data_IF_342493564317
#
_entry.id   IF_342493564317
#
_cell.length_a   1.000
_cell.length_b   1.000
_cell.length_c   1.000
_cell.angle_alpha   90.00
_cell.angle_beta   90.00
_cell.angle_gamma   90.00
#
_symmetry.space_group_name_H-M   'P 1'
#
loop_
_entity.id
_entity.type
_entity.pdbx_description
1 polymer ?
#
# COMPACT_ATOMS: atom_id res chain seq x y z
N UNK A 1 46.82 45.25 -4.56
CA UNK A 1 45.36 45.69 -3.99
C UNK A 1 44.28 44.50 -4.24
N UNK A 2 44.29 43.44 -3.17
CA UNK A 2 43.65 42.19 -3.21
C UNK A 2 42.59 42.97 -2.38
N UNK A 3 41.29 42.64 -2.94
CA UNK A 3 39.84 43.30 -2.64
C UNK A 3 39.52 41.62 -1.92
N UNK A 4 38.47 41.76 -0.57
CA UNK A 4 38.08 41.07 0.46
C UNK A 4 37.66 39.96 -0.52
N UNK A 5 37.41 38.42 -0.02
CA UNK A 5 36.98 37.16 -0.62
C UNK A 5 35.68 36.80 0.64
N UNK A 6 34.62 37.72 -0.16
CA UNK A 6 33.12 37.23 0.68
C UNK A 6 32.95 35.75 0.76
N UNK A 7 32.91 35.38 1.48
CA UNK A 7 32.78 33.50 1.89
C UNK A 7 31.02 33.80 1.95
N UNK A 8 30.99 33.66 1.20
CA UNK A 8 29.11 33.14 0.95
C UNK A 8 28.90 31.96 1.89
N UNK A 9 28.41 32.18 3.28
CA UNK A 9 27.74 31.20 3.83
C UNK A 9 27.42 30.29 3.28
N UNK A 10 27.36 29.08 2.86
CA UNK A 10 26.56 27.71 2.40
C UNK A 10 25.97 27.66 3.57
N UNK A 11 24.60 28.07 3.31
CA UNK A 11 23.36 27.27 4.05
C UNK A 11 23.75 25.62 4.51
N UNK A 12 24.05 25.27 4.91
CA UNK A 12 23.53 23.39 5.43
C UNK A 12 22.54 23.51 5.14
N UNK A 13 22.11 22.42 3.92
CA UNK A 13 20.87 21.40 3.45
C UNK A 13 21.00 20.67 4.49
N UNK A 14 20.15 20.78 5.38
CA UNK A 14 19.77 19.54 6.00
C UNK A 14 19.00 18.65 5.01
N UNK A 15 19.58 17.90 5.08
CA UNK A 15 18.85 16.71 3.85
C UNK A 15 18.07 15.78 5.44
N UNK A 16 16.40 16.34 5.24
CA UNK A 16 15.96 14.95 6.00
C UNK A 16 16.20 13.88 6.23
N UNK A 17 16.97 13.10 7.43
CA UNK A 17 16.61 12.10 7.52
C UNK A 17 15.65 11.51 7.38
N UNK A 18 15.28 10.37 6.21
CA UNK A 18 14.30 9.59 6.31
C UNK A 18 13.76 8.82 7.22
N UNK A 19 12.71 9.44 7.94
CA UNK A 19 11.98 9.24 8.89
C UNK A 19 10.65 8.43 8.22
N UNK A 20 9.86 7.57 9.29
CA UNK A 20 8.63 7.39 9.43
C UNK A 20 7.38 7.71 8.30
N UNK A 21 7.19 6.84 7.12
CA UNK A 21 6.12 7.70 6.76
C UNK A 21 4.58 8.25 7.86
N UNK A 22 4.66 10.20 7.08
CA UNK A 22 3.74 10.48 8.33
C UNK A 22 2.18 10.05 8.06
N UNK A 23 1.66 9.99 9.01
CA UNK A 23 0.14 9.58 9.04
C UNK A 23 -0.76 10.11 8.51
N UNK A 24 -1.92 9.94 7.88
CA UNK A 24 -2.83 11.04 7.35
C UNK A 24 -3.34 11.60 8.11
N UNK A 25 -4.09 12.60 7.69
CA UNK A 25 -4.57 14.15 8.40
C UNK A 25 -5.94 13.49 9.24
N UNK A 26 -6.92 12.31 8.49
CA UNK A 26 -7.92 11.81 9.20
C UNK A 26 -7.49 10.73 10.19
N UNK A 27 -6.51 10.15 9.94
CA UNK A 27 -6.28 9.15 11.25
C UNK A 27 -5.98 9.78 12.31
N UNK A 28 -4.65 11.14 12.08
CA UNK A 28 -4.27 11.48 13.32
C UNK A 28 -5.57 12.56 14.15
N UNK A 29 -6.55 13.00 13.21
CA UNK A 29 -7.84 13.37 14.09
C UNK A 29 -8.46 12.34 14.72
N UNK A 30 -8.67 10.83 13.90
CA UNK A 30 -9.41 10.08 14.92
C UNK A 30 -8.82 9.77 16.38
N UNK A 31 -7.25 9.65 16.02
CA UNK A 31 -6.35 9.05 16.89
C UNK A 31 -6.47 10.80 18.04
N UNK A 32 -6.91 11.72 18.40
CA UNK A 32 -7.24 12.85 19.35
C UNK A 32 -6.04 13.48 18.93
N UNK A 33 -5.09 13.41 18.01
CA UNK A 33 -3.74 13.86 17.45
C UNK A 33 -3.00 14.06 19.37
N UNK A 34 -2.74 13.08 19.84
CA UNK A 34 -1.54 13.52 20.83
C UNK A 34 -0.53 14.49 20.91
N UNK A 35 -0.15 14.49 20.03
CA UNK A 35 1.42 15.30 19.82
C UNK A 35 1.22 16.59 19.37
N UNK A 36 -0.57 16.99 19.70
CA UNK A 36 -1.09 18.26 19.31
C UNK A 36 0.00 18.81 17.86
N UNK A 37 0.41 18.49 17.50
CA UNK A 37 1.04 18.85 16.11
C UNK A 37 -0.12 19.46 14.94
N UNK A 38 0.14 20.54 14.30
CA UNK A 38 -0.91 21.30 13.31
C UNK A 38 -0.90 19.68 12.42
N UNK A 39 -2.70 20.57 11.67
CA UNK A 39 -2.76 18.99 11.02
C UNK A 39 -2.93 20.06 9.68
N UNK A 40 -2.38 19.22 8.54
CA UNK A 40 -2.43 19.46 7.04
C UNK A 40 -3.72 19.40 6.90
N UNK A 41 -4.54 20.65 6.25
CA UNK A 41 -5.40 20.56 6.51
C UNK A 41 -5.55 21.50 4.74
N UNK A 42 -4.71 20.80 4.08
CA UNK A 42 -4.35 21.33 2.64
C UNK A 42 -4.44 19.57 1.96
N UNK A 43 -3.84 18.78 2.91
CA UNK A 43 -3.88 16.88 2.06
C UNK A 43 -4.89 16.78 0.92
N UNK A 44 -4.27 16.66 -0.27
CA UNK A 44 -5.50 16.53 -1.38
C UNK A 44 -5.68 15.13 -0.86
N UNK A 45 -7.55 15.66 -1.48
CA UNK A 45 -8.41 14.04 -1.39
C UNK A 45 -8.37 13.93 -3.07
N UNK A 46 -7.99 12.89 -3.67
CA UNK A 46 -8.57 12.22 -5.11
C UNK A 46 -9.65 12.26 -5.38
N UNK A 47 -10.21 12.41 -6.19
CA UNK A 47 -11.30 11.97 -6.72
C UNK A 47 -11.92 10.62 -6.64
N UNK A 48 -13.02 10.39 -6.32
CA UNK A 48 -13.54 8.86 -6.31
C UNK A 48 -13.67 8.26 -7.63
N UNK A 49 -13.17 6.82 -7.95
CA UNK A 49 -13.06 6.55 -9.05
C UNK A 49 -12.72 5.08 -9.24
N UNK A 50 -12.91 4.05 -9.97
CA UNK A 50 -12.08 3.00 -10.13
C UNK A 50 -11.26 3.36 -11.64
N UNK A 51 -9.99 2.80 -11.19
CA UNK A 51 -9.04 2.96 -11.95
C UNK A 51 -9.10 2.06 -13.17
N UNK A 52 -9.23 2.70 -14.41
CA UNK A 52 -9.27 1.49 -15.22
C UNK A 52 -7.89 0.92 -15.38
N UNK A 53 -8.02 -1.06 -15.82
CA UNK A 53 -7.40 -1.82 -16.09
C UNK A 53 -6.37 -1.57 -17.29
N UNK A 54 -5.08 -1.43 -16.97
CA UNK A 54 -4.08 -1.18 -18.26
C UNK A 54 -4.06 -2.17 -18.87
N UNK A 55 -4.32 -2.38 -20.43
CA UNK A 55 -4.21 -2.98 -21.44
C UNK A 55 -2.52 -4.01 -21.68
N UNK A 56 -1.44 -3.52 -20.95
CA UNK A 56 -0.06 -4.00 -21.00
C UNK A 56 -0.08 -4.71 -19.82
N UNK A 57 -0.84 -5.32 -18.81
CA UNK A 57 -0.76 -6.15 -17.83
C UNK A 57 -0.61 -7.50 -18.79
N UNK A 58 0.01 -8.40 -17.81
CA UNK A 58 0.17 -9.81 -18.12
C UNK A 58 -1.61 -10.39 -17.52
N UNK A 59 -2.12 -11.65 -18.54
CA UNK A 59 -3.46 -12.01 -18.13
C UNK A 59 -3.33 -12.81 -16.58
N UNK A 60 -2.60 -13.20 -16.15
CA UNK A 60 -2.60 -13.37 -14.94
C UNK A 60 -2.73 -11.81 -13.34
N UNK A 61 -2.33 -11.05 -14.06
CA UNK A 61 -2.20 -9.77 -13.52
C UNK A 61 -3.63 -8.47 -13.48
N UNK A 62 -4.06 -8.98 -15.01
CA UNK A 62 -5.88 -9.11 -14.72
C UNK A 62 -6.42 -9.50 -14.12
N UNK A 63 -6.85 -11.12 -13.85
CA UNK A 63 -7.39 -11.47 -13.12
C UNK A 63 -7.21 -10.82 -11.74
N UNK A 64 -5.89 -10.61 -11.34
CA UNK A 64 -5.63 -10.09 -9.65
C UNK A 64 -6.29 -8.93 -9.72
N UNK A 65 -6.00 -8.04 -10.61
CA UNK A 65 -6.63 -6.71 -10.79
C UNK A 65 -8.06 -7.00 -10.87
N UNK A 66 -8.64 -7.76 -11.62
CA UNK A 66 -10.51 -7.60 -11.40
C UNK A 66 -10.74 -8.36 -10.16
N UNK A 67 -10.14 -9.23 -9.61
CA UNK A 67 -10.20 -9.76 -8.41
C UNK A 67 -10.71 -8.45 -7.05
N UNK A 68 -8.99 -7.93 -6.98
CA UNK A 68 -8.97 -6.58 -5.89
C UNK A 68 -9.38 -5.73 -6.38
N UNK A 69 -9.91 -5.06 -7.84
CA UNK A 69 -10.28 -3.53 -7.48
C UNK A 69 -11.57 -3.31 -7.38
N UNK A 70 -12.46 -3.81 -7.22
CA UNK A 70 -13.89 -4.19 -6.83
C UNK A 70 -13.57 -4.06 -5.31
N UNK A 71 -13.13 -4.96 -4.71
CA UNK A 71 -13.03 -5.45 -2.72
C UNK A 71 -12.42 -3.99 -2.66
N UNK A 72 -11.55 -3.29 -2.95
CA UNK A 72 -10.71 -1.99 -2.87
C UNK A 72 -11.46 -0.65 -2.82
N UNK A 73 -12.25 -0.25 -4.14
CA UNK A 73 -13.01 0.62 -4.55
C UNK A 73 -14.15 0.24 -3.07
N UNK A 74 -14.79 -0.84 -3.06
CA UNK A 74 -15.56 -1.11 -2.21
C UNK A 74 -15.37 -0.43 -0.92
N UNK A 75 -14.12 -0.66 -0.28
CA UNK A 75 -13.59 -0.26 1.03
C UNK A 75 -13.21 1.55 0.73
N UNK A 76 -13.44 1.95 -0.43
CA UNK A 76 -12.87 3.29 -0.45
C UNK A 76 -11.49 3.89 -0.63
N UNK A 77 -10.57 2.76 -0.56
CA UNK A 77 -8.92 2.80 -0.72
C UNK A 77 -8.38 2.72 -2.13
N UNK A 78 -9.08 2.38 -2.82
CA UNK A 78 -8.61 2.82 -4.55
C UNK A 78 -9.22 3.68 -5.05
N UNK A 79 -8.35 4.94 -5.52
CA UNK A 79 -8.61 6.09 -6.72
C UNK A 79 -7.79 5.48 -7.88
N UNK A 80 -8.72 6.68 -8.59
CA UNK A 80 -7.82 6.78 -10.19
C UNK A 80 -6.60 7.28 -10.20
N UNK A 81 -5.26 7.81 -9.19
CA UNK A 81 -4.91 7.97 -9.03
C UNK A 81 -3.42 7.09 -8.63
N UNK A 82 -4.43 6.19 -8.01
CA UNK A 82 -3.70 4.70 -7.50
C UNK A 82 -3.34 3.76 -8.70
N UNK A 83 -3.61 3.96 -10.03
CA UNK A 83 -3.69 2.68 -11.26
C UNK A 83 -2.46 2.46 -11.29
N UNK A 84 -1.27 3.10 -11.32
CA UNK A 84 -0.16 2.70 -11.56
C UNK A 84 0.94 2.06 -10.19
N UNK A 85 0.44 2.36 -9.09
CA UNK A 85 0.77 1.67 -8.27
C UNK A 85 -0.03 0.19 -7.53
N UNK A 86 -1.28 0.59 -8.12
CA UNK A 86 -2.02 -1.05 -8.13
C UNK A 86 -1.68 -2.05 -9.30
N UNK A 87 -1.41 -1.63 -10.46
CA UNK A 87 -0.64 -2.07 -11.73
C UNK A 87 0.45 -2.48 -11.51
N UNK A 88 1.48 -2.31 -10.23
CA UNK A 88 2.88 -2.84 -10.30
C UNK A 88 2.72 -3.63 -9.08
N UNK A 89 1.73 -3.67 -8.31
CA UNK A 89 1.41 -4.90 -7.32
C UNK A 89 0.53 -5.97 -8.22
N UNK A 90 -0.52 -6.12 -9.44
CA UNK A 90 -0.71 -6.73 -9.60
C UNK A 90 0.28 -7.65 -10.71
N UNK A 91 0.88 -6.62 -11.29
CA UNK A 91 2.31 -7.37 -12.45
C UNK A 91 3.24 -8.18 -11.40
N UNK A 92 3.38 -7.65 -10.28
CA UNK A 92 4.53 -8.07 -8.94
C UNK A 92 4.13 -9.78 -8.96
N UNK A 93 2.29 -9.52 -8.29
CA UNK A 93 1.62 -10.52 -8.53
C UNK A 93 1.70 -11.57 -9.80
N UNK A 94 1.67 -11.45 -10.63
CA UNK A 94 1.69 -12.91 -11.72
C UNK A 94 3.06 -13.28 -11.52
N UNK A 95 3.82 -12.10 -11.67
CA UNK A 95 5.47 -12.32 -11.90
C UNK A 95 5.89 -13.74 -10.89
N UNK A 96 5.62 -13.11 -9.52
CA UNK A 96 5.86 -14.19 -8.53
C UNK A 96 4.78 -15.45 -8.44
N UNK A 97 3.95 -15.35 -9.21
CA UNK A 97 3.13 -16.55 -9.31
C UNK A 97 3.85 -17.49 -10.19
N UNK A 98 3.75 -17.09 -11.64
CA UNK A 98 4.73 -17.98 -12.44
C UNK A 98 6.32 -18.38 -12.01
N UNK A 99 7.05 -17.28 -11.57
CA UNK A 99 8.11 -18.36 -11.14
C UNK A 99 7.87 -19.33 -10.00
N UNK A 100 6.65 -19.23 -8.96
CA UNK A 100 6.51 -20.22 -8.55
C UNK A 100 5.92 -21.40 -9.03
N UNK A 101 5.16 -21.37 -10.07
CA UNK A 101 4.79 -22.16 -11.08
C UNK A 101 6.01 -23.16 -11.54
N UNK A 102 6.95 -22.40 -12.24
CA UNK A 102 8.51 -22.95 -12.35
C UNK A 102 9.60 -23.20 -11.59
N UNK A 103 9.21 -23.11 -10.37
CA UNK A 103 9.94 -23.65 -9.47
C UNK A 103 9.43 -24.72 -9.18
N UNK A 104 7.93 -25.16 -8.79
CA UNK A 104 7.53 -26.23 -8.33
C UNK A 104 7.87 -27.39 -9.19
N UNK A 105 7.61 -27.03 -10.88
CA UNK A 105 7.67 -28.26 -12.14
C UNK A 105 9.10 -28.30 -11.90
N UNK A 106 10.12 -27.50 -11.69
CA UNK A 106 11.84 -27.44 -12.64
C UNK A 106 12.46 -27.83 -11.47
N UNK A 107 12.19 -27.41 -10.46
CA UNK A 107 12.58 -27.09 -8.89
C UNK A 107 13.60 -26.13 -8.39
N UNK A 108 13.84 -25.43 -7.70
CA UNK A 108 14.46 -24.17 -7.33
C UNK A 108 15.93 -24.05 -7.51
N UNK A 109 16.37 -25.69 -7.44
CA UNK A 109 17.96 -25.35 -8.24
C UNK A 109 18.60 -26.53 -9.44
N UNK A 110 19.53 -26.41 -9.57
CA UNK A 110 20.07 -27.19 -11.25
C UNK A 110 21.42 -27.66 -11.25
N UNK A 111 22.04 -28.93 -11.66
CA UNK A 111 23.35 -29.06 -11.56
C UNK A 111 23.79 -28.42 -12.80
N UNK A 112 24.78 -28.05 -12.72
CA UNK A 112 26.07 -27.40 -13.87
C UNK A 112 26.49 -28.41 -14.37
N UNK A 113 27.23 -28.18 -15.49
CA UNK A 113 28.25 -28.93 -16.80
C UNK A 113 28.82 -29.78 -16.19
N UNK A 114 29.29 -28.79 -14.95
CA UNK A 114 30.69 -28.90 -13.98
C UNK A 114 30.36 -29.69 -12.50
N UNK A 115 28.82 -29.93 -12.47
CA UNK A 115 28.64 -30.73 -11.28
C UNK A 115 28.34 -29.70 -9.92
N UNK A 116 28.17 -28.58 -9.79
CA UNK A 116 28.14 -27.89 -9.23
C UNK A 116 26.21 -27.58 -9.11
N UNK A 117 25.77 -27.25 -8.18
CA UNK A 117 24.80 -26.89 -7.94
C UNK A 117 23.90 -25.29 -7.78
N UNK A 118 23.40 -25.35 -8.60
CA UNK A 118 22.99 -23.88 -8.54
C UNK A 118 21.51 -23.85 -8.65
N UNK A 119 21.25 -22.27 -7.94
CA UNK A 119 20.10 -21.41 -7.77
C UNK A 119 19.16 -21.42 -8.92
N UNK A 120 18.32 -21.46 -9.47
CA UNK A 120 17.38 -20.97 -10.84
C UNK A 120 17.22 -20.00 -10.82
N UNK A 121 16.87 -19.13 -11.75
CA UNK A 121 16.61 -17.75 -12.01
C UNK A 121 15.43 -17.31 -11.29
N UNK A 122 14.82 -18.27 -11.67
CA UNK A 122 13.55 -18.20 -10.73
C UNK A 122 13.35 -18.31 -9.79
N UNK A 123 13.64 -18.59 -8.74
CA UNK A 123 14.24 -18.28 -7.18
C UNK A 123 14.14 -16.58 -7.03
N UNK A 124 15.14 -16.56 -7.70
CA UNK A 124 15.31 -14.33 -7.38
C UNK A 124 14.17 -14.04 -8.03
N UNK A 125 13.66 -14.32 -9.07
CA UNK A 125 12.51 -13.76 -9.29
C UNK A 125 11.19 -13.70 -8.50
N UNK A 126 11.18 -14.75 -8.38
CA UNK A 126 10.11 -15.02 -6.72
C UNK A 126 10.40 -13.93 -5.84
N UNK A 127 11.62 -14.38 -5.18
CA UNK A 127 11.64 -13.32 -4.15
C UNK A 127 11.59 -11.98 -4.31
N UNK A 128 12.11 -11.18 -5.37
CA UNK A 128 11.90 -10.30 -5.66
C UNK A 128 10.69 -9.86 -5.68
N UNK A 129 10.08 -10.35 -6.51
CA UNK A 129 8.51 -9.79 -7.23
C UNK A 129 7.68 -10.02 -5.80
N UNK A 130 7.64 -11.20 -4.94
CA UNK A 130 7.11 -11.64 -3.61
C UNK A 130 7.15 -10.12 -2.35
N UNK A 131 8.40 -9.89 -2.47
CA UNK A 131 9.00 -8.82 -1.75
C UNK A 131 8.39 -7.59 -2.05
N UNK A 132 8.41 -6.80 -3.17
CA UNK A 132 7.48 -5.69 -4.10
C UNK A 132 6.03 -5.67 -3.72
N UNK A 133 5.86 -7.02 -3.87
CA UNK A 133 3.81 -7.04 -4.23
C UNK A 133 3.71 -7.43 -2.39
N UNK A 134 4.63 -7.55 -1.08
CA UNK A 134 4.13 -7.42 0.08
C UNK A 134 4.47 -5.55 0.47
N UNK A 135 5.00 -5.00 -0.31
CA UNK A 135 5.44 -3.69 0.59
C UNK A 135 3.98 -2.99 0.14
N UNK A 136 4.07 -3.51 -1.50
CA UNK A 136 2.71 -2.44 -2.39
C UNK A 136 1.49 -2.73 -1.37
N UNK A 137 1.41 -4.34 -1.17
CA UNK A 137 0.36 -4.74 -0.26
C UNK A 137 -0.20 -3.84 0.95
N UNK A 138 1.33 -3.36 1.86
CA UNK A 138 0.92 -2.75 2.87
C UNK A 138 0.68 -1.66 2.73
N UNK A 139 0.97 -0.69 1.29
CA UNK A 139 0.54 0.46 1.09
C UNK A 139 -1.38 0.67 0.80
N UNK A 140 -1.91 -0.42 0.44
CA UNK A 140 -3.43 -0.43 -0.11
C UNK A 140 -4.39 -1.08 0.91
N UNK A 141 -3.17 -1.45 2.68
CA UNK A 141 -3.95 -1.73 3.17
C UNK A 141 -4.54 -3.72 3.27
N UNK A 142 -3.93 -4.09 2.36
CA UNK A 142 -4.18 -5.51 2.14
C UNK A 142 -3.71 -6.61 2.96
N UNK A 143 -2.84 -5.98 4.21
CA UNK A 143 -2.29 -6.92 4.81
C UNK A 143 -3.15 -6.76 6.57
N UNK A 144 -3.77 -7.31 7.54
CA UNK A 144 -4.57 -7.01 8.53
C UNK A 144 -3.59 -5.92 9.63
N UNK A 145 -2.41 -5.57 9.68
CA UNK A 145 -1.63 -4.71 10.35
C UNK A 145 -1.46 -3.42 9.70
N UNK A 146 -2.21 -3.50 8.05
CA UNK A 146 -2.32 -1.75 7.32
C UNK A 146 -3.42 -1.56 7.46
N UNK A 147 -4.77 -2.62 7.09
CA UNK A 147 -5.75 -1.76 7.37
C UNK A 147 -6.40 -1.33 8.27
N UNK A 148 -5.64 -1.38 10.11
CA UNK A 148 -6.08 -0.72 10.74
C UNK A 148 -5.23 0.66 10.47
N UNK A 149 -4.56 1.03 10.04
CA UNK A 149 -3.79 2.37 9.89
C UNK A 149 -4.59 3.33 8.96
N UNK A 150 -5.75 2.51 7.80
CA UNK A 150 -6.82 3.24 6.42
C UNK A 150 -7.40 3.33 7.55
N UNK A 151 -7.86 4.21 7.47
CA UNK A 151 -9.52 5.32 7.80
C UNK A 151 -10.24 5.34 5.85
N UNK A 152 -10.82 4.07 5.85
CA UNK A 152 -11.55 4.01 4.86
C UNK A 152 -12.91 5.57 4.40
N UNK A 153 -12.69 6.24 3.58
CA UNK A 153 -13.25 7.37 3.02
C UNK A 153 -14.88 6.98 3.04
N UNK A 154 -15.57 7.24 4.44
CA UNK A 154 -16.86 7.49 4.38
C UNK A 154 -17.71 6.27 3.14
N UNK A 155 -17.79 4.81 3.98
CA UNK A 155 -18.73 4.05 3.41
C UNK A 155 -19.03 3.76 4.52
N UNK A 156 -20.28 3.92 4.41
CA UNK A 156 -21.39 3.24 5.75
C UNK A 156 -21.03 2.71 7.27
N UNK A 157 -20.54 3.95 8.20
CA UNK A 157 -20.27 3.95 9.58
C UNK A 157 -20.88 4.38 10.12
N UNK A 158 -22.24 4.64 9.48
CA UNK A 158 -23.95 5.09 9.88
C UNK A 158 -24.67 4.43 10.40
N UNK A 159 -24.82 3.24 9.75
CA UNK A 159 -25.18 1.87 10.26
C UNK A 159 -25.18 1.24 11.17
N UNK A 160 -24.14 1.22 11.61
CA UNK A 160 -24.36 0.45 12.98
C UNK A 160 -23.73 1.11 14.29
N UNK A 161 -23.56 2.84 14.45
CA UNK A 161 -24.29 3.56 15.51
C UNK A 161 -25.52 3.26 15.88
N UNK A 162 -25.88 3.27 14.98
CA UNK A 162 -28.22 3.35 15.15
C UNK A 162 -28.44 2.29 15.14
N UNK A 163 -27.83 0.58 14.84
CA UNK A 163 -28.17 -0.20 15.53
C UNK A 163 -27.58 -0.83 16.42
N UNK A 164 -26.75 -0.07 17.28
CA UNK A 164 -25.80 -0.33 18.49
C UNK A 164 -26.70 0.44 19.41
N UNK A 165 -27.46 1.91 19.54
CA UNK A 165 -27.81 2.66 20.07
C UNK A 165 -28.99 2.33 20.50
N UNK A 166 -29.88 1.54 19.39
CA UNK A 166 -31.16 0.55 19.08
C UNK A 166 -31.17 -0.49 20.12
N UNK A 167 -29.92 -0.82 20.06
CA UNK A 167 -29.70 -2.54 20.96
C UNK A 167 -29.47 -2.00 22.44
N UNK A 168 -28.70 -0.79 22.80
CA UNK A 168 -28.80 -0.45 24.20
C UNK A 168 -29.64 0.62 24.74
N UNK A 169 -30.79 1.05 23.89
CA UNK A 169 -31.71 1.83 24.26
C UNK A 169 -33.22 1.24 24.96
N UNK A 170 -33.15 -0.48 24.56
CA UNK A 170 -34.35 -1.13 24.99
C UNK A 170 -33.79 -1.84 26.67
N UNK A 171 -33.26 -1.33 27.19
CA UNK A 171 -32.82 -2.39 28.59
C UNK A 171 -33.39 -1.10 29.76
N UNK A 172 -34.94 -0.49 29.61
CA UNK A 172 -35.06 0.05 30.35
C UNK A 172 -36.97 -0.62 30.93
N UNK A 173 -36.71 -1.81 31.35
CA UNK A 173 -38.12 -1.87 32.20
C UNK A 173 -37.30 -3.17 33.03
N UNK A 174 -36.56 -2.08 34.19
CA UNK A 174 -37.49 -2.92 35.88
C UNK A 174 -37.50 -1.94 36.89
N UNK A 175 -38.68 -1.84 36.93
CA UNK A 175 -39.66 -0.51 38.31
C UNK A 175 -40.29 -1.75 38.95
#
# INVERSE_FOLDING_TARGET
MYGPFIMKKMRKEVIPMAGRKPKPTAVKKLEGNPGKRKLNTKEPIPAKGMPVCPDWLMPEAKKEWERLAKLMNQMGVLTEVDMAAFAAYCQSYARWKEAQEHITSGGSTFETDKGYQQQTPWVGIANTNQKLMLQAASEFGLTPSSRSRIVAGNGKAKETEDEMEALLGDSGVFG
#
